data_IF_734712958429
#
_entry.id   IF_734712958429
#
_cell.length_a   1.000
_cell.length_b   1.000
_cell.length_c   1.000
_cell.angle_alpha   90.00
_cell.angle_beta   90.00
_cell.angle_gamma   90.00
#
_symmetry.space_group_name_H-M   'P 1'
#
loop_
_entity.id
_entity.type
_entity.pdbx_description
1 polymer ?
#
# COMPACT_ATOMS: atom_id res chain seq x y z
N UNK A 1 -9.35 3.71 0.23
CA UNK A 1 -9.63 3.52 -1.40
C UNK A 1 -9.79 4.46 -2.12
N UNK A 2 -9.35 4.58 -3.39
CA UNK A 2 -8.88 6.05 -4.09
C UNK A 2 -10.34 6.02 -5.35
N UNK A 3 -11.07 5.04 -5.76
CA UNK A 3 -12.19 5.25 -7.09
C UNK A 3 -12.99 6.28 -6.51
N UNK A 4 -12.95 6.92 -7.66
CA UNK A 4 -13.77 7.98 -7.60
C UNK A 4 -13.56 9.49 -7.03
N UNK A 5 -12.37 8.97 -6.12
CA UNK A 5 -11.48 10.63 -5.44
C UNK A 5 -10.83 10.95 -6.39
N UNK A 6 -10.35 12.37 -6.19
CA UNK A 6 -9.38 13.23 -6.64
C UNK A 6 -8.77 13.84 -5.00
N UNK A 7 -7.61 13.55 -5.24
CA UNK A 7 -6.48 14.13 -3.86
C UNK A 7 -5.10 14.86 -4.38
N UNK A 8 -4.52 15.18 -3.63
CA UNK A 8 -3.06 15.80 -3.96
C UNK A 8 -1.96 14.85 -3.49
N UNK A 9 -2.64 13.71 -2.23
CA UNK A 9 -1.72 12.95 -2.36
C UNK A 9 -2.56 11.46 -2.16
N UNK A 10 -1.39 10.19 -2.29
CA UNK A 10 -2.23 8.85 -2.03
C UNK A 10 -2.94 8.16 -0.89
N UNK A 11 -4.43 7.72 -1.26
CA UNK A 11 -5.30 7.60 -0.30
C UNK A 11 -5.79 5.82 -0.11
N UNK A 12 -4.73 5.37 -0.55
CA UNK A 12 -5.67 4.04 -0.65
C UNK A 12 -5.14 3.18 0.82
N UNK A 13 -4.77 3.85 2.00
CA UNK A 13 -4.65 2.88 3.63
C UNK A 13 -5.59 2.38 3.29
N UNK A 14 -6.47 1.56 3.19
CA UNK A 14 -7.37 0.14 3.30
C UNK A 14 -6.54 -1.21 2.56
N UNK A 15 -6.27 -0.50 1.25
CA UNK A 15 -5.28 -1.53 0.21
C UNK A 15 -4.35 -1.75 0.45
N UNK A 16 -3.33 -0.42 1.51
CA UNK A 16 -2.37 -0.58 2.22
C UNK A 16 -2.39 -1.65 3.12
N UNK A 17 -2.95 -1.33 4.03
CA UNK A 17 -3.74 -2.42 5.55
C UNK A 17 -3.82 -3.50 4.78
N UNK A 18 -4.43 -4.27 3.84
CA UNK A 18 -4.95 -5.40 3.23
C UNK A 18 -3.57 -6.31 2.87
N UNK A 19 -2.74 -5.50 2.46
CA UNK A 19 -1.37 -5.72 1.61
C UNK A 19 -0.28 -6.70 2.94
N UNK A 20 -0.45 -5.21 4.26
CA UNK A 20 0.76 -5.45 5.48
C UNK A 20 -0.29 -6.95 5.91
N UNK A 21 -1.40 -6.99 6.45
CA UNK A 21 -1.71 -8.29 6.80
C UNK A 21 -1.94 -9.40 5.98
N UNK A 22 -1.95 -9.40 4.51
CA UNK A 22 -1.73 -10.63 4.03
C UNK A 22 -0.17 -10.65 3.72
N UNK A 23 0.69 -10.02 3.92
CA UNK A 23 2.26 -10.61 4.18
C UNK A 23 2.58 -10.79 5.47
N UNK A 24 2.05 -9.73 6.68
CA UNK A 24 2.24 -10.65 7.63
C UNK A 24 1.96 -11.77 8.12
N UNK A 25 0.43 -12.53 7.49
CA UNK A 25 -0.15 -14.01 7.52
C UNK A 25 1.30 -14.77 6.57
N UNK A 26 1.63 -14.76 5.50
CA UNK A 26 2.09 -15.03 4.02
C UNK A 26 4.05 -15.15 4.69
N UNK A 27 4.11 -14.57 5.77
CA UNK A 27 5.69 -14.51 6.19
C UNK A 27 5.65 -15.19 7.56
N UNK A 28 4.29 -15.48 8.11
CA UNK A 28 4.24 -16.16 9.64
C UNK A 28 4.88 -15.13 10.42
N UNK A 29 3.99 -13.89 10.68
CA UNK A 29 4.19 -13.05 11.44
C UNK A 29 5.18 -11.89 11.42
N UNK A 30 6.12 -11.52 10.37
CA UNK A 30 6.69 -11.00 10.18
C UNK A 30 6.29 -9.18 9.22
N UNK A 31 6.08 -8.18 10.04
CA UNK A 31 5.74 -7.23 9.26
C UNK A 31 7.12 -6.63 8.08
N UNK A 32 6.25 -5.68 7.12
CA UNK A 32 7.29 -5.19 6.13
C UNK A 32 6.82 -3.50 5.69
N UNK A 33 7.21 -3.01 5.70
CA UNK A 33 7.36 -1.72 5.25
C UNK A 33 6.23 -1.95 3.73
N UNK A 34 4.90 -1.22 3.81
CA UNK A 34 4.44 -0.97 2.71
C UNK A 34 3.93 0.62 2.62
N UNK A 35 4.28 1.02 1.46
CA UNK A 35 4.23 2.67 1.01
C UNK A 35 3.22 2.45 -0.26
N UNK A 36 2.18 3.18 -0.31
CA UNK A 36 1.72 3.58 -1.51
C UNK A 36 2.29 4.91 -2.35
N UNK A 37 3.13 4.90 -3.24
CA UNK A 37 3.93 5.85 -4.11
C UNK A 37 3.33 6.30 -4.99
N UNK A 38 2.21 5.85 -6.03
CA UNK A 38 1.41 6.62 -7.49
C UNK A 38 -0.32 6.12 -6.49
N UNK A 39 -0.92 6.82 -7.00
CA UNK A 39 -2.23 6.47 -6.84
C UNK A 39 -3.32 7.41 -7.81
N UNK A 40 -4.03 6.66 -8.30
CA UNK A 40 -5.32 6.71 -9.50
C UNK A 40 -6.14 7.92 -8.98
N UNK A 41 -6.31 8.42 -7.79
CA UNK A 41 -6.58 9.41 -7.41
C UNK A 41 -5.74 11.18 -7.64
N UNK A 42 -4.66 11.19 -7.28
CA UNK A 42 -3.28 11.57 -7.59
C UNK A 42 -3.53 12.00 -9.15
N UNK A 43 -3.80 11.42 -10.09
CA UNK A 43 -3.58 10.94 -11.74
C UNK A 43 -2.29 10.40 -11.78
N UNK A 44 -2.26 9.33 -11.46
CA UNK A 44 -1.45 8.26 -11.99
C UNK A 44 -2.04 7.42 -12.06
N UNK A 45 -1.22 5.95 -13.26
CA UNK A 45 -2.38 5.14 -14.31
C UNK A 45 -2.83 3.88 -13.56
N UNK A 46 -1.95 3.92 -12.37
CA UNK A 46 -2.52 2.87 -11.51
C UNK A 46 -2.17 3.34 -10.09
N UNK A 47 -2.12 2.36 -8.48
CA UNK A 47 -2.16 2.28 -7.30
C UNK A 47 -0.40 1.40 -7.85
N UNK A 48 0.38 2.35 -7.15
CA UNK A 48 1.42 1.24 -6.87
C UNK A 48 1.78 1.34 -5.25
N UNK A 49 2.02 0.10 -4.68
CA UNK A 49 2.52 0.11 -3.80
C UNK A 49 4.00 -0.66 -3.51
N UNK A 50 4.97 -0.11 -2.89
CA UNK A 50 6.36 -0.38 -3.02
C UNK A 50 6.25 -1.34 -1.22
N UNK A 51 7.29 -2.26 -1.43
CA UNK A 51 7.04 -3.25 -0.22
C UNK A 51 8.53 -3.72 0.13
N UNK A 52 8.97 -3.27 0.70
CA UNK A 52 10.59 -2.97 1.26
C UNK A 52 10.74 -4.94 1.60
N UNK A 53 11.87 -4.88 1.15
CA UNK A 53 12.67 -6.31 1.07
C UNK A 53 12.77 -6.70 2.32
N UNK A 54 13.16 -6.40 3.22
CA UNK A 54 13.61 -6.56 4.88
C UNK A 54 12.47 -6.46 5.65
N UNK A 55 11.95 -7.51 6.38
CA UNK A 55 10.82 -7.32 7.49
C UNK A 55 11.58 -5.78 8.58
N UNK A 56 10.50 -5.28 9.05
CA UNK A 56 10.67 -4.38 10.45
C UNK A 56 10.98 -4.85 11.53
N UNK A 57 12.19 -4.76 12.41
CA UNK A 57 12.39 -5.12 13.79
C UNK A 57 11.05 -5.50 14.62
#
# INVERSE_FOLDING_TARGET
>A
MCWGRKTTEPCCQLAGGILEESIFWGTGGKRYKVEETDCIAVGAKACVFRIEKVPLE
#
